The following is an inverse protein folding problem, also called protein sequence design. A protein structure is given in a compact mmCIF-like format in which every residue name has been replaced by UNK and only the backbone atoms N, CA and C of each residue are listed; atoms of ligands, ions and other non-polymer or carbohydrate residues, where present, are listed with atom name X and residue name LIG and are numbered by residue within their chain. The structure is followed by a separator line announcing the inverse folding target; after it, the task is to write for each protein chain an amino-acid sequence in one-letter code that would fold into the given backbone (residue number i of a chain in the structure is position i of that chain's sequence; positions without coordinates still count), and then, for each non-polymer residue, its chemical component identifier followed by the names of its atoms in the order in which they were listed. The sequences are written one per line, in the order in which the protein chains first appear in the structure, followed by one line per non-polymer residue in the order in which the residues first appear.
data_IF_739048193685
#
_entry.id   IF_739048193685
#
_cell.length_a   1.000
_cell.length_b   1.000
_cell.length_c   1.000
_cell.angle_alpha   90.00
_cell.angle_beta   90.00
_cell.angle_gamma   90.00
#
_symmetry.space_group_name_H-M   'P 1'
#
loop_
_entity.id
_entity.type
_entity.pdbx_description
1 polymer ?
#
# COMPACT_ATOMS: atom_id res chain seq x y z
N UNK A 1 18.69 -1.08 -7.82
CA UNK A 1 17.77 -0.16 -7.95
C UNK A 1 16.30 -0.17 -8.37
N UNK A 2 15.08 0.08 -7.84
CA UNK A 2 13.82 0.08 -8.08
C UNK A 2 13.69 1.18 -9.63
N UNK A 3 13.06 0.36 -10.13
CA UNK A 3 12.78 0.95 -11.81
C UNK A 3 11.92 1.74 -12.27
N UNK A 4 12.25 2.80 -10.74
CA UNK A 4 10.88 4.00 -10.76
C UNK A 4 10.49 4.64 -11.69
N UNK A 5 11.42 4.45 -12.91
CA UNK A 5 11.23 5.08 -14.20
C UNK A 5 9.95 4.43 -14.84
N UNK A 6 10.10 3.32 -15.29
CA UNK A 6 9.55 2.27 -15.79
C UNK A 6 7.85 2.54 -15.19
N UNK A 7 8.14 2.33 -14.07
CA UNK A 7 6.51 2.30 -12.81
C UNK A 7 6.24 3.79 -13.32
N UNK A 8 7.07 4.85 -13.35
CA UNK A 8 6.26 6.13 -13.98
C UNK A 8 5.30 6.28 -15.01
N UNK A 9 5.90 5.74 -16.00
CA UNK A 9 5.65 5.72 -17.72
C UNK A 9 4.27 4.83 -17.50
N UNK A 10 4.41 4.13 -16.76
CA UNK A 10 2.94 3.16 -17.26
C UNK A 10 2.01 3.47 -15.93
N UNK A 11 2.24 4.03 -15.16
CA UNK A 11 1.30 4.81 -14.42
C UNK A 11 0.65 6.03 -15.33
N UNK A 12 1.69 6.69 -15.42
CA UNK A 12 1.03 8.20 -16.68
C UNK A 12 0.22 7.62 -17.95
N UNK A 13 0.80 6.34 -18.36
CA UNK A 13 -0.14 6.01 -19.83
C UNK A 13 -1.24 4.88 -19.08
N UNK A 14 -1.29 4.40 -18.19
CA UNK A 14 -2.93 4.13 -17.71
C UNK A 14 -3.50 5.43 -17.50
N UNK A 15 -3.01 6.19 -17.00
CA UNK A 15 -3.82 7.87 -16.47
C UNK A 15 -4.18 6.75 -14.59
N UNK A 16 -3.55 6.24 -14.14
CA UNK A 16 -3.23 5.82 -13.11
C UNK A 16 -2.84 7.43 -12.22
N UNK A 17 -1.76 8.35 -13.18
CA UNK A 17 -1.30 9.59 -13.00
C UNK A 17 -2.06 10.12 -13.56
N UNK A 18 -2.59 11.24 -13.32
CA UNK A 18 -2.90 12.14 -14.18
C UNK A 18 -2.36 13.85 -13.48
N UNK A 19 -1.69 14.71 -14.46
CA UNK A 19 -0.81 15.87 -14.65
C UNK A 19 -2.18 16.99 -14.51
N UNK A 20 -2.70 17.80 -13.79
CA UNK A 20 -3.05 18.96 -14.72
C UNK A 20 -3.05 20.33 -13.51
N UNK A 21 -1.87 21.31 -14.10
CA UNK A 21 -1.50 22.36 -13.04
C UNK A 21 -2.38 23.49 -13.24
N UNK A 22 -2.87 23.57 -14.41
CA UNK A 22 -4.11 24.43 -14.89
C UNK A 22 -5.22 23.98 -14.47
N UNK A 23 -5.87 23.35 -13.99
CA UNK A 23 -7.20 23.08 -13.61
C UNK A 23 -6.67 21.94 -12.64
N UNK A 24 -6.23 22.42 -11.17
CA UNK A 24 -6.06 21.27 -9.93
C UNK A 24 -7.16 20.47 -9.99
N UNK A 25 -6.58 19.40 -9.50
CA UNK A 25 -7.85 18.42 -8.99
C UNK A 25 -8.24 18.67 -7.39
N UNK A 26 -10.13 18.26 -7.44
CA UNK A 26 -10.57 19.02 -5.87
C UNK A 26 -10.63 17.45 -4.98
N UNK A 27 -9.22 17.32 -4.34
CA UNK A 27 -9.69 15.85 -2.96
C UNK A 27 -10.98 15.83 -2.37
N UNK A 28 -11.21 14.79 -2.01
CA UNK A 28 -12.31 14.31 -1.59
C UNK A 28 -11.95 15.29 0.56
N UNK A 29 -10.55 15.80 0.70
CA UNK A 29 -10.40 16.52 1.74
C UNK A 29 -10.48 18.01 1.48
N UNK A 30 -10.88 18.70 0.35
CA UNK A 30 -11.04 19.98 -0.27
C UNK A 30 -9.58 20.31 -0.74
N UNK A 31 -8.55 19.96 -0.78
CA UNK A 31 -7.47 20.43 -1.38
C UNK A 31 -7.47 20.65 -2.66
N UNK A 32 -6.62 21.24 -3.31
CA UNK A 32 -6.45 21.45 -4.88
C UNK A 32 -4.91 21.58 -5.19
N UNK A 33 -4.85 19.99 -5.75
CA UNK A 33 -3.64 19.24 -6.36
C UNK A 33 -3.64 19.50 -7.91
N UNK A 34 -2.35 19.54 -7.90
CA UNK A 34 -2.19 19.09 -9.40
C UNK A 34 -2.31 17.42 -9.95
N UNK A 35 -1.89 16.87 -9.39
CA UNK A 35 -1.36 15.57 -9.36
C UNK A 35 -3.02 14.99 -8.74
N UNK A 36 -3.39 13.83 -9.62
CA UNK A 36 -4.89 12.53 -9.26
C UNK A 36 -3.53 11.49 -9.55
N UNK A 37 -3.95 10.54 -8.28
CA UNK A 37 -3.89 9.38 -8.18
C UNK A 37 -4.76 8.35 -8.65
N UNK A 38 -4.85 7.63 -9.35
CA UNK A 38 -6.07 6.01 -8.83
C UNK A 38 -4.60 4.53 -9.64
N UNK A 39 -4.51 4.53 -8.21
CA UNK A 39 -3.38 3.09 -8.76
C UNK A 39 -4.36 1.90 -9.20
N UNK A 40 -6.03 1.95 -8.87
CA UNK A 40 -6.73 0.87 -9.57
C UNK A 40 -6.81 0.85 -11.15
N UNK A 41 -6.75 1.37 -12.16
CA UNK A 41 -6.21 1.44 -13.44
C UNK A 41 -5.17 0.44 -13.48
N UNK A 42 -4.51 0.21 -12.62
CA UNK A 42 -3.19 -0.23 -12.98
C UNK A 42 -3.89 -1.90 -12.86
N UNK A 43 -4.58 -2.17 -12.22
CA UNK A 43 -5.20 -3.78 -12.32
C UNK A 43 -5.85 -4.03 -13.47
N UNK A 44 -5.64 -2.91 -14.84
CA UNK A 44 -6.35 -3.13 -15.95
C UNK A 44 -5.68 -4.30 -16.80
N UNK A 45 -4.42 -4.15 -16.74
CA UNK A 45 -3.42 -5.48 -17.08
C UNK A 45 -2.57 -6.22 -16.37
N UNK A 46 -2.41 -7.27 -16.58
CA UNK A 46 -1.87 -8.13 -15.73
C UNK A 46 -0.42 -7.84 -15.63
N UNK A 47 0.37 -7.74 -16.64
CA UNK A 47 1.68 -7.34 -16.46
C UNK A 47 2.26 -5.89 -15.75
N UNK A 48 1.00 -5.32 -15.97
CA UNK A 48 1.16 -3.90 -14.65
C UNK A 48 0.79 -4.78 -13.52
N UNK A 49 0.11 -5.35 -12.72
CA UNK A 49 0.17 -5.85 -11.96
C UNK A 49 1.39 -6.87 -11.34
N UNK A 50 1.42 -7.47 -12.18
CA UNK A 50 2.91 -8.29 -11.81
C UNK A 50 4.13 -7.49 -12.16
N UNK A 51 4.51 -6.28 -12.45
CA UNK A 51 4.93 -5.34 -12.54
C UNK A 51 5.25 -4.80 -10.99
N UNK A 52 4.12 -4.70 -10.54
CA UNK A 52 4.08 -3.73 -9.41
C UNK A 52 4.88 -4.28 -8.44
N UNK A 53 4.22 -5.68 -8.30
CA UNK A 53 4.65 -6.84 -7.41
C UNK A 53 5.81 -7.61 -7.27
N UNK A 54 6.72 -7.35 -8.08
CA UNK A 54 8.13 -7.30 -8.44
C UNK A 54 8.95 -6.52 -7.97
N UNK A 55 8.49 -4.91 -7.92
CA UNK A 55 8.94 -4.15 -7.45
C UNK A 55 9.01 -3.99 -5.84
N UNK A 56 7.47 -4.66 -5.41
CA UNK A 56 7.31 -4.54 -4.04
C UNK A 56 8.87 -6.33 -3.81
N UNK A 57 8.50 -7.26 -4.24
CA UNK A 57 9.64 -8.17 -4.04
C UNK A 57 10.90 -7.61 -4.27
N UNK A 58 11.60 -6.56 -5.15
CA UNK A 58 12.70 -6.21 -4.68
C UNK A 58 13.09 -5.42 -3.84
N UNK A 59 12.08 -4.65 -3.38
CA UNK A 59 11.82 -3.77 -1.69
C UNK A 59 12.35 -4.60 -0.77
N UNK A 60 11.79 -5.55 -0.96
CA UNK A 60 11.79 -6.82 0.42
C UNK A 60 12.71 -7.69 0.40
N UNK A 61 13.62 -7.26 -0.65
CA UNK A 61 14.72 -8.45 -0.63
C UNK A 61 15.77 -7.59 0.03
N UNK A 62 15.57 -6.26 0.40
CA UNK A 62 16.70 -5.15 1.14
C UNK A 62 16.41 -5.51 2.79
N UNK A 63 15.22 -5.72 3.23
CA UNK A 63 14.85 -6.00 4.09
C UNK A 63 15.81 -7.24 5.12
N UNK A 64 16.26 -7.12 6.39
CA UNK A 64 16.53 -8.09 7.05
C UNK A 64 15.77 -9.05 7.62
N UNK A 65 13.89 -8.71 7.95
CA UNK A 65 13.34 -8.96 8.48
C UNK A 65 12.60 -10.34 7.40
N UNK A 66 12.78 -11.78 8.12
CA UNK A 66 11.40 -12.43 7.35
C UNK A 66 10.22 -11.95 7.54
N UNK A 67 9.24 -11.86 6.33
CA UNK A 67 7.83 -11.77 6.39
C UNK A 67 7.05 -13.49 6.23
N UNK A 68 6.16 -13.49 7.00
CA UNK A 68 5.39 -14.85 7.29
C UNK A 68 3.96 -14.67 6.41
N UNK A 69 3.36 -13.28 6.20
CA UNK A 69 1.73 -13.43 5.94
C UNK A 69 2.39 -11.74 5.16
N UNK A 70 1.53 -11.85 4.16
CA UNK A 70 1.09 -10.74 3.32
C UNK A 70 -0.16 -10.15 3.45
N UNK A 71 -0.67 -9.06 3.95
CA UNK A 71 -2.11 -8.43 3.85
C UNK A 71 -1.89 -7.29 3.47
N UNK A 72 -3.16 -6.98 2.40
CA UNK A 72 -3.62 -6.24 1.91
C UNK A 72 -4.54 -5.45 2.74
N UNK A 73 -4.57 -4.04 2.45
CA UNK A 73 -5.86 -2.56 2.67
C UNK A 73 -6.79 -2.83 2.07
N UNK A 74 -7.88 -3.08 2.54
CA UNK A 74 -9.27 -3.30 1.60
C UNK A 74 -9.15 -1.90 1.14
N UNK A 75 -9.75 -1.15 -0.10
CA UNK A 75 -10.09 -2.36 -1.11
C UNK A 75 -8.90 -2.40 -1.58
N UNK A 76 -8.41 -1.24 -2.57
CA UNK A 76 -7.55 -0.83 -3.73
C UNK A 76 -5.98 -1.83 -3.25
N UNK A 77 -5.45 -2.05 -1.82
CA UNK A 77 -4.98 -2.79 -1.28
C UNK A 77 -4.42 -4.09 -1.80
N UNK A 78 -5.82 -4.57 -1.74
CA UNK A 78 -6.29 -6.35 -1.75
C UNK A 78 -5.24 -7.21 -3.10
N UNK A 79 -5.59 -6.49 -4.41
CA UNK A 79 -5.37 -6.97 -5.63
C UNK A 79 -3.71 -6.89 -5.60
N UNK A 80 -3.07 -6.51 -5.23
CA UNK A 80 -1.33 -6.13 -5.43
C UNK A 80 -0.78 -7.07 -4.17
N UNK A 81 -1.40 -6.73 -2.90
CA UNK A 81 -1.08 -8.22 -1.94
C UNK A 81 -1.02 -9.34 -2.52
N UNK A 82 -2.42 -9.91 -3.08
CA UNK A 82 -2.57 -11.02 -4.08
C UNK A 82 -1.71 -11.36 -4.61
N UNK A 83 -1.16 -10.46 -5.84
CA UNK A 83 -0.08 -11.04 -7.01
C UNK A 83 1.10 -11.29 -6.05
N UNK A 84 1.67 -10.28 -4.82
CA UNK A 84 2.35 -10.64 -4.86
C UNK A 84 3.00 -11.50 -3.24
N UNK A 85 2.09 -12.04 -2.80
CA UNK A 85 1.91 -13.17 -2.16
C UNK A 85 1.52 -14.21 -3.03
N UNK A 86 0.77 -14.65 -3.78
CA UNK A 86 0.87 -15.59 -4.94
C UNK A 86 2.66 -15.76 -5.09
N UNK A 87 3.84 -14.62 -5.93
CA UNK A 87 4.91 -14.46 -6.27
C UNK A 87 5.81 -15.16 -4.82
N UNK A 88 5.41 -14.76 -4.12
CA UNK A 88 6.12 -15.15 -2.80
C UNK A 88 6.13 -16.34 -2.29
N UNK A 89 4.99 -17.30 -2.72
CA UNK A 89 4.37 -18.53 -2.04
C UNK A 89 3.94 -18.07 -0.41
N UNK A 90 3.55 -17.03 -0.15
CA UNK A 90 3.35 -16.78 1.37
C UNK A 90 1.64 -16.74 1.33
N UNK A 91 1.05 -17.02 2.91
CA UNK A 91 -0.34 -16.43 2.96
C UNK A 91 -0.71 -15.19 2.61
N UNK A 92 -2.03 -14.95 3.03
CA UNK A 92 -2.65 -13.92 2.68
C UNK A 92 -3.53 -13.53 3.50
N UNK A 93 -3.56 -12.10 3.94
CA UNK A 93 -4.88 -11.66 4.43
C UNK A 93 -5.14 -10.65 3.84
N UNK A 94 -6.47 -9.78 4.57
CA UNK A 94 -6.87 -8.32 4.22
C UNK A 94 -7.15 -7.74 5.52
N UNK A 95 -7.22 -6.32 5.38
CA UNK A 95 -7.85 -6.15 6.51
C UNK A 95 -8.88 -4.96 6.18
N UNK A 96 -9.94 -4.65 6.41
CA UNK A 96 -11.25 -4.16 5.88
C UNK A 96 -11.21 -2.65 6.90
N UNK A 97 -11.65 -1.72 6.64
CA UNK A 97 -11.78 -0.22 6.89
C UNK A 97 -12.20 -0.02 8.40
N UNK A 98 -13.27 -0.80 8.97
CA UNK A 98 -14.05 -1.40 9.96
C UNK A 98 -14.15 -2.68 9.95
N UNK A 99 -14.28 -3.17 11.52
CA UNK A 99 -15.03 -4.38 12.24
C UNK A 99 -16.59 -4.57 10.87
N UNK A 100 -16.58 -5.90 11.09
CA UNK A 100 -18.12 -6.47 10.86
C UNK A 100 -19.23 -6.31 11.80
N UNK A 101 -20.22 -5.00 11.14
CA UNK A 101 -21.27 -5.20 12.24
C UNK A 101 -21.69 -5.77 13.37
N UNK A 102 -21.82 -7.09 12.01
CA UNK A 102 -22.61 -8.70 12.88
C UNK A 102 -21.70 -9.97 12.46
N UNK A 103 -21.84 -11.09 13.42
CA UNK A 103 -21.00 -12.07 13.34
C UNK A 103 -19.49 -11.63 14.57
N UNK A 104 -18.55 -12.59 14.54
CA UNK A 104 -16.91 -12.29 15.27
C UNK A 104 -16.60 -10.83 15.28
N UNK A 105 -16.86 -9.32 14.90
CA UNK A 105 -16.40 -8.39 14.48
C UNK A 105 -15.48 -8.36 13.82
N UNK A 106 -14.53 -9.23 13.49
CA UNK A 106 -13.51 -9.26 12.66
C UNK A 106 -13.45 -8.05 11.67
N UNK A 107 -12.13 -7.05 12.07
CA UNK A 107 -11.77 -6.83 10.90
C UNK A 107 -10.71 -7.23 9.99
N UNK A 108 -9.97 -8.10 10.11
CA UNK A 108 -8.89 -9.04 9.48
C UNK A 108 -10.02 -10.16 8.80
N UNK A 109 -9.48 -10.66 7.90
CA UNK A 109 -9.85 -11.51 6.88
C UNK A 109 -9.04 -12.84 6.16
N UNK A 110 -8.85 -13.51 6.42
CA UNK A 110 -7.85 -14.91 6.55
C UNK A 110 -7.11 -15.00 7.30
N UNK A 111 -6.15 -15.93 7.71
CA UNK A 111 -5.30 -16.66 8.92
C UNK A 111 -4.39 -15.41 9.46
N UNK A 112 -4.54 -15.54 10.39
CA UNK A 112 -3.33 -14.66 11.04
C UNK A 112 -3.11 -15.27 12.43
N UNK A 113 -2.14 -15.64 12.86
CA UNK A 113 -1.00 -16.36 14.04
C UNK A 113 -0.90 -15.10 14.43
N UNK A 114 -0.98 -15.37 15.69
CA UNK A 114 0.30 -14.33 17.25
C UNK A 114 1.48 -14.95 17.02
N UNK A 115 2.60 -13.50 17.27
CA UNK A 115 3.83 -13.49 16.65
C UNK A 115 4.07 -13.72 15.12
N UNK A 116 3.56 -13.69 14.01
CA UNK A 116 3.63 -14.08 12.57
C UNK A 116 4.05 -11.99 12.23
N UNK A 117 5.02 -12.27 11.46
CA UNK A 117 5.63 -10.85 10.90
C UNK A 117 4.82 -10.88 9.57
N UNK A 118 4.32 -9.59 9.40
CA UNK A 118 3.03 -9.13 8.66
C UNK A 118 3.81 -7.77 7.67
N UNK A 119 4.07 -8.22 6.44
CA UNK A 119 4.15 -6.73 5.41
C UNK A 119 2.67 -6.66 4.71
N UNK A 120 2.09 -5.15 5.75
CA UNK A 120 1.30 -4.73 4.95
C UNK A 120 1.26 -3.92 3.46
N UNK A 121 0.09 -4.43 2.76
CA UNK A 121 0.69 -3.31 0.95
C UNK A 121 -0.83 -2.80 0.79
N UNK A 122 -0.60 -1.48 0.76
CA UNK A 122 -1.28 -0.25 0.78
C UNK A 122 -1.07 0.28 -0.74
N UNK A 123 -2.20 0.19 -1.96
CA UNK A 123 -1.83 1.27 -2.98
C UNK A 123 -1.64 2.80 -2.92
N UNK A 124 -2.23 3.34 -2.23
CA UNK A 124 -1.55 5.06 -2.28
C UNK A 124 -1.57 5.36 -0.46
N UNK A 125 -0.79 6.38 -0.27
CA UNK A 125 -0.20 6.72 1.20
C UNK A 125 -0.72 8.02 1.11
N UNK A 126 -1.68 9.02 1.36
CA UNK A 126 -2.03 10.25 1.15
C UNK A 126 -1.67 10.67 3.20
N UNK A 127 -2.49 10.95 4.36
CA UNK A 127 -2.44 10.73 5.49
C UNK A 127 -2.07 9.80 6.22
N UNK A 128 -1.90 8.69 5.66
CA UNK A 128 -1.95 7.57 6.42
C UNK A 128 -2.37 7.01 7.23
N UNK A 129 -4.33 7.37 7.29
CA UNK A 129 -4.91 6.83 8.19
C UNK A 129 -5.37 5.65 8.21
N UNK A 130 -5.70 5.27 6.68
CA UNK A 130 -6.05 3.59 6.86
C UNK A 130 -4.51 2.61 6.50
N UNK A 131 -4.00 2.98 6.41
CA UNK A 131 -2.60 1.98 6.39
C UNK A 131 -2.42 1.95 8.10
N UNK A 132 -2.38 3.12 8.50
CA UNK A 132 -2.28 3.03 10.22
C UNK A 132 -3.22 2.01 10.91
N UNK A 133 -4.80 2.49 10.65
CA UNK A 133 -5.73 1.54 11.28
C UNK A 133 -5.76 0.13 10.79
N UNK A 134 -5.21 -0.49 9.10
CA UNK A 134 -4.32 -1.24 9.05
C UNK A 134 -3.42 -1.90 10.40
N UNK A 135 -2.75 -1.11 10.22
CA UNK A 135 -1.65 -1.92 11.11
C UNK A 135 -2.02 -2.46 12.73
N UNK A 136 -2.71 -1.26 13.01
CA UNK A 136 -3.37 -1.38 14.33
C UNK A 136 -4.18 -2.30 14.40
N UNK A 137 -5.35 -2.76 13.72
CA UNK A 137 -6.03 -4.18 13.42
C UNK A 137 -4.79 -5.28 13.77
N UNK A 138 -3.82 -5.34 12.51
CA UNK A 138 -3.11 -6.50 12.20
C UNK A 138 -2.39 -6.51 14.28
N UNK A 139 -2.52 -6.04 14.60
CA UNK A 139 -1.28 -5.63 15.95
C UNK A 139 -2.46 -6.41 17.17
N UNK A 140 -3.27 -5.96 17.07
CA UNK A 140 -4.57 -6.06 17.88
C UNK A 140 -4.77 -7.64 17.82
N UNK A 141 -4.69 -8.49 16.87
CA UNK A 141 -4.96 -9.64 16.59
C UNK A 141 -3.26 -10.48 17.14
N UNK A 142 -2.29 -9.97 17.44
CA UNK A 142 -1.17 -10.53 17.78
C UNK A 142 0.03 -10.43 16.44
N UNK A 143 -0.38 -9.69 15.55
CA UNK A 143 0.60 -9.73 13.87
C UNK A 143 1.74 -8.75 14.88
N UNK A 144 2.86 -8.95 14.11
CA UNK A 144 4.09 -7.83 13.98
C UNK A 144 3.94 -7.12 12.39
N UNK A 145 3.63 -6.06 12.43
CA UNK A 145 3.88 -5.10 11.72
C UNK A 145 4.86 -3.96 11.75
N UNK A 146 6.42 -4.45 10.81
CA UNK A 146 7.34 -3.00 10.80
C UNK A 146 7.37 -2.40 10.03
N UNK A 147 6.50 -3.11 8.30
CA UNK A 147 6.58 -2.50 7.51
C UNK A 147 5.36 -2.27 6.40
N UNK A 148 5.38 -1.46 6.04
CA UNK A 148 3.92 -1.20 4.98
C UNK A 148 4.69 -0.89 3.05
N UNK A 149 4.47 -1.38 2.96
CA UNK A 149 4.50 -0.60 1.34
C UNK A 149 3.49 -0.29 0.30
N UNK A 150 3.90 0.69 -0.30
CA UNK A 150 2.47 1.13 -1.47
C UNK A 150 2.76 1.59 -2.91
N UNK A 151 2.21 2.14 -3.48
CA UNK A 151 2.20 2.00 -4.58
C UNK A 151 2.91 3.52 -5.02
N UNK A 152 2.07 4.34 -4.31
CA UNK A 152 2.34 5.40 -4.55
C UNK A 152 2.44 6.63 -3.20
N UNK A 153 3.08 7.23 -2.72
CA UNK A 153 2.68 9.12 -1.86
C UNK A 153 3.16 9.72 -1.89
N UNK A 154 1.93 10.48 -1.54
CA UNK A 154 2.52 12.06 -1.46
C UNK A 154 3.48 12.63 -0.68
N UNK A 155 4.31 11.76 -0.36
CA UNK A 155 5.46 12.46 0.89
C UNK A 155 5.22 13.40 2.14
N UNK A 156 3.99 13.45 2.36
CA UNK A 156 3.31 14.71 3.70
C UNK A 156 4.85 14.31 4.84
N UNK A 157 5.54 14.95 5.40
CA UNK A 157 6.24 14.83 6.64
C UNK A 157 5.43 14.64 7.71
N UNK A 158 3.83 14.72 7.99
CA UNK A 158 3.33 14.55 9.08
C UNK A 158 3.00 13.46 8.82
N UNK A 159 3.07 12.36 7.50
CA UNK A 159 2.29 11.06 7.72
C UNK A 159 3.46 9.96 7.54
N UNK A 160 4.86 10.89 7.68
CA UNK A 160 5.98 9.92 8.36
C UNK A 160 6.51 9.88 9.27
N UNK A 161 5.88 10.87 10.34
CA UNK A 161 5.97 11.04 11.90
C UNK A 161 5.33 10.17 12.20
N UNK A 162 3.80 10.25 11.58
CA UNK A 162 2.71 9.25 12.23
C UNK A 162 3.15 7.63 12.03
N UNK A 163 3.84 6.85 11.30
CA UNK A 163 4.16 5.71 11.23
C UNK A 163 5.53 5.69 11.96
N UNK A 164 6.27 6.80 12.37
CA UNK A 164 7.26 6.73 13.28
C UNK A 164 7.17 6.07 14.65
N UNK A 165 6.04 7.35 14.93
CA UNK A 165 5.09 7.03 16.65
C UNK A 165 4.55 5.67 16.36
N UNK A 166 4.26 4.87 15.93
CA UNK A 166 3.95 3.90 15.26
C UNK A 166 4.51 2.56 15.60
N UNK A 167 6.21 3.30 15.61
CA UNK A 167 7.34 2.01 15.04
C UNK A 167 7.06 0.98 13.59
N UNK A 168 6.52 1.66 12.44
CA UNK A 168 6.11 1.27 11.38
C UNK A 168 6.63 1.73 9.80
N UNK A 169 7.90 0.94 9.20
CA UNK A 169 8.30 1.97 8.64
C UNK A 169 7.54 1.58 7.14
N UNK A 170 7.26 2.57 6.18
CA UNK A 170 6.61 2.71 5.18
C UNK A 170 7.69 3.20 3.78
N UNK A 171 7.35 2.63 2.72
CA UNK A 171 8.28 2.63 1.77
C UNK A 171 7.14 2.70 0.16
N UNK A 172 8.08 3.49 -0.53
CA UNK A 172 6.58 3.76 -1.65
C UNK A 172 7.55 3.54 -3.35
N UNK A 173 7.08 2.66 -3.68
CA UNK A 173 7.78 2.29 -4.99
C UNK A 173 7.82 3.80 -5.92
N UNK A 174 7.06 4.90 -5.90
CA UNK A 174 6.47 5.98 -6.68
C UNK A 174 6.06 7.43 -5.16
N UNK A 175 6.72 8.33 -5.58
CA UNK A 175 6.54 9.35 -4.42
C UNK A 175 6.41 10.66 -5.18
N UNK A 176 5.34 12.02 -4.80
CA UNK A 176 5.94 13.04 -5.50
C UNK A 176 6.80 13.34 -6.12
N UNK A 177 7.90 13.64 -5.43
CA UNK A 177 8.89 13.68 -5.70
C UNK A 177 9.72 13.24 -6.66
N UNK A 178 9.24 12.20 -6.76
CA UNK A 178 10.18 11.26 -7.93
C UNK A 178 9.73 11.42 -9.87
N UNK A 179 8.30 11.82 -9.63
CA UNK A 179 7.92 12.24 -10.34
C UNK A 179 8.04 13.82 -11.10
N UNK A 180 8.69 14.40 -10.84
CA UNK A 180 9.33 15.80 -10.84
C UNK A 180 10.55 15.80 -11.31
#
# INVERSE_FOLDING_TARGET
MIDSTTLSKLALESGAIRFNPDKPFIWASGYKMPIYNDNRLLLGKPEYRTFVAQLFKRLLENLTQNIDVIAGTATAGIPHATTLADILKKPLIYVRASAKSHGMGNQIEGPLAPGQNVLLIEDLISTGGSAINAVNAIRKEGGIVNFCFCIFSYGFTETYKKFEEINCQYHSLLSFQTLL
#
